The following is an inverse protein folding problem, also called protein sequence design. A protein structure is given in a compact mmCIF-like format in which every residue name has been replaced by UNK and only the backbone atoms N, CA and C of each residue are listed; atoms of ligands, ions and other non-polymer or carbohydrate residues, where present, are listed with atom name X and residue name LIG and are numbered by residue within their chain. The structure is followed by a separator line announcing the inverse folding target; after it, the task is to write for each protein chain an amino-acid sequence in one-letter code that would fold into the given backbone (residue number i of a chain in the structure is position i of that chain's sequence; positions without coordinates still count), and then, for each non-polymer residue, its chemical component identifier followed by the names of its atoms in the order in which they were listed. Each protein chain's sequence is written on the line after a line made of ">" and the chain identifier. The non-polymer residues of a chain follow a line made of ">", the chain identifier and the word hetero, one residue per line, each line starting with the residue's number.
data_IF_148064685702
#
_entry.id   IF_148064685702
#
_cell.length_a   1.000
_cell.length_b   1.000
_cell.length_c   1.000
_cell.angle_alpha   90.00
_cell.angle_beta   90.00
_cell.angle_gamma   90.00
#
_symmetry.space_group_name_H-M   'P 1'
#
loop_
_entity.id
_entity.type
_entity.pdbx_description
1 polymer ?
#
# COMPACT_ATOMS: atom_id res chain seq x y z
N UNK A 1 39.01 22.62 -37.89
CA UNK A 1 38.85 23.55 -37.99
C UNK A 1 37.68 23.77 -36.66
N UNK A 2 38.06 24.00 -35.75
CA UNK A 2 37.02 24.69 -34.70
C UNK A 2 36.15 23.79 -34.03
N UNK A 3 36.19 23.62 -33.08
CA UNK A 3 35.85 23.44 -31.83
C UNK A 3 35.06 24.41 -31.07
N UNK A 4 33.53 24.08 -30.82
CA UNK A 4 33.34 24.47 -29.27
C UNK A 4 32.59 23.39 -28.45
N UNK A 5 33.25 23.47 -27.27
CA UNK A 5 33.12 22.36 -26.04
C UNK A 5 32.31 23.47 -25.04
N UNK A 6 30.75 22.74 -25.00
CA UNK A 6 29.75 23.20 -24.29
C UNK A 6 30.22 22.53 -22.49
N UNK A 7 30.15 23.61 -21.75
CA UNK A 7 30.43 23.64 -20.32
C UNK A 7 29.23 22.73 -19.83
N UNK A 8 30.13 21.84 -19.22
CA UNK A 8 28.99 21.24 -17.93
C UNK A 8 28.97 21.77 -17.01
N UNK A 9 27.84 22.53 -16.20
CA UNK A 9 27.65 23.27 -15.18
C UNK A 9 27.79 22.19 -13.91
N UNK A 10 28.51 22.39 -12.79
CA UNK A 10 28.46 21.43 -11.50
C UNK A 10 27.47 22.23 -10.93
N UNK A 11 27.18 20.95 -9.93
CA UNK A 11 26.14 21.69 -8.87
C UNK A 11 27.37 21.89 -7.81
N UNK A 12 27.57 23.20 -7.14
CA UNK A 12 28.04 23.31 -5.56
C UNK A 12 26.89 22.60 -4.47
N UNK A 13 27.32 21.57 -3.90
CA UNK A 13 26.45 21.21 -2.26
C UNK A 13 26.99 21.98 -1.56
N UNK A 14 25.54 22.74 -1.24
CA UNK A 14 25.72 23.16 -0.03
C UNK A 14 25.48 22.67 0.93
N UNK A 15 26.19 23.87 1.96
CA UNK A 15 26.94 22.92 2.92
C UNK A 15 25.59 23.34 4.26
N UNK A 16 24.86 22.13 4.49
CA UNK A 16 24.08 22.05 5.84
C UNK A 16 24.57 22.53 6.81
N UNK A 17 24.94 23.87 7.60
CA UNK A 17 25.00 24.45 8.78
C UNK A 17 23.92 23.97 9.94
N UNK A 18 24.52 22.13 11.22
CA UNK A 18 24.30 22.23 11.96
C UNK A 18 24.15 23.22 12.79
N UNK A 19 22.72 23.49 13.74
CA UNK A 19 22.75 24.92 14.66
C UNK A 19 21.26 24.66 14.89
N UNK A 20 20.59 24.37 15.79
CA UNK A 20 19.94 24.44 16.93
C UNK A 20 19.35 22.63 17.45
N UNK A 21 20.16 22.21 17.70
CA UNK A 21 19.52 21.26 18.93
C UNK A 21 20.67 21.70 20.05
N UNK A 22 19.49 21.53 21.52
CA UNK A 22 19.74 21.88 22.44
C UNK A 22 20.04 20.81 23.28
N UNK A 23 21.32 21.22 23.85
CA UNK A 23 22.10 19.81 24.29
C UNK A 23 21.46 19.65 25.59
N UNK A 24 20.88 18.15 25.55
CA UNK A 24 20.52 17.42 26.63
C UNK A 24 21.68 16.81 28.12
N UNK A 25 21.54 17.56 28.88
CA UNK A 25 22.59 17.69 30.12
C UNK A 25 21.99 16.22 30.86
N UNK A 26 22.36 15.61 30.71
CA UNK A 26 22.15 14.15 32.01
C UNK A 26 22.11 14.28 33.47
N UNK A 27 22.35 15.21 34.26
CA UNK A 27 22.60 15.45 35.46
C UNK A 27 21.75 16.18 36.26
N UNK A 28 20.36 16.21 35.67
CA UNK A 28 19.54 16.90 37.15
C UNK A 28 18.43 15.75 37.20
N UNK A 29 18.66 14.83 37.79
CA UNK A 29 17.77 13.71 38.44
C UNK A 29 17.69 14.16 39.50
N UNK A 30 16.63 14.97 40.69
CA UNK A 30 16.58 15.18 42.08
C UNK A 30 15.01 14.14 41.61
N UNK A 31 15.09 13.38 43.01
CA UNK A 31 13.88 12.90 43.48
C UNK A 31 12.82 13.90 44.36
N UNK A 32 11.75 13.73 43.78
CA UNK A 32 10.45 14.45 44.67
C UNK A 32 8.97 13.32 44.49
N UNK A 33 9.01 12.89 45.25
CA UNK A 33 7.78 11.99 46.03
C UNK A 33 6.43 13.24 46.07
N UNK A 34 5.23 13.15 45.12
CA UNK A 34 4.71 12.82 45.23
C UNK A 34 3.66 12.51 45.62
N UNK A 35 2.73 13.62 47.13
CA UNK A 35 1.47 13.15 47.77
C UNK A 35 0.47 13.35 47.22
N UNK A 36 -0.88 11.80 47.26
CA UNK A 36 -1.87 11.85 46.54
C UNK A 36 -2.68 13.21 47.80
N UNK A 37 -3.68 13.85 46.92
CA UNK A 37 -4.23 15.09 47.30
C UNK A 37 -4.25 16.53 46.45
N UNK A 38 -4.88 16.32 45.36
CA UNK A 38 -5.53 17.77 45.20
C UNK A 38 -5.42 17.60 43.12
N UNK A 39 -7.21 16.90 43.17
CA UNK A 39 -7.94 16.48 42.27
C UNK A 39 -8.38 18.28 41.51
N UNK A 40 -7.81 19.25 40.94
CA UNK A 40 -8.11 20.26 41.05
C UNK A 40 -7.72 21.11 39.63
N UNK A 41 -8.43 21.51 38.68
CA UNK A 41 -8.12 21.98 37.81
C UNK A 41 -6.94 21.89 36.94
N UNK A 42 -7.33 20.72 35.86
CA UNK A 42 -6.41 20.89 34.45
C UNK A 42 -7.14 21.35 33.41
N UNK A 43 -7.85 22.67 33.30
CA UNK A 43 -8.02 23.80 32.26
C UNK A 43 -6.94 24.53 32.41
N UNK A 44 -5.86 24.57 31.50
CA UNK A 44 -4.84 25.55 30.93
C UNK A 44 -3.50 25.50 31.14
N UNK A 45 -2.79 24.17 30.92
CA UNK A 45 -1.97 24.21 30.52
C UNK A 45 -1.60 23.97 28.73
N UNK A 46 -0.67 24.86 28.26
CA UNK A 46 -0.72 24.82 26.33
C UNK A 46 0.81 23.99 26.75
N UNK A 47 0.75 22.63 25.93
CA UNK A 47 2.05 22.51 25.22
C UNK A 47 2.81 21.45 26.11
N UNK A 48 2.30 20.16 26.48
CA UNK A 48 3.38 18.90 27.04
C UNK A 48 4.42 18.58 25.15
N UNK A 49 5.24 18.59 25.92
CA UNK A 49 6.50 17.97 24.51
C UNK A 49 6.11 16.80 23.75
N UNK A 50 4.66 15.98 24.51
CA UNK A 50 4.37 14.72 24.01
C UNK A 50 3.78 14.62 22.95
N UNK A 51 2.92 16.12 22.86
CA UNK A 51 1.92 16.20 21.84
C UNK A 51 2.37 16.54 20.15
N UNK A 52 3.83 17.48 20.54
CA UNK A 52 4.37 17.84 19.05
C UNK A 52 5.14 16.96 18.94
N UNK A 53 5.78 15.38 19.74
CA UNK A 53 6.85 14.52 18.77
C UNK A 53 5.41 13.67 17.69
N UNK A 54 3.89 13.37 18.47
CA UNK A 54 2.99 12.39 17.50
C UNK A 54 2.52 13.45 16.36
N UNK A 55 3.08 14.66 16.30
CA UNK A 55 2.47 15.21 15.16
C UNK A 55 3.03 15.05 13.97
N UNK A 56 4.76 14.95 14.63
CA UNK A 56 5.78 14.37 13.69
C UNK A 56 5.90 13.77 13.00
N UNK A 57 5.25 12.40 13.55
CA UNK A 57 5.19 10.86 13.17
C UNK A 57 4.03 10.92 12.22
N UNK A 58 3.23 12.08 11.87
CA UNK A 58 2.25 11.55 10.86
C UNK A 58 2.84 11.81 9.49
N UNK A 59 2.31 11.45 8.62
CA UNK A 59 2.71 11.81 7.22
C UNK A 59 2.49 12.84 6.66
N UNK A 60 1.31 13.32 6.65
CA UNK A 60 0.82 14.71 5.97
C UNK A 60 1.13 15.81 6.91
N UNK A 61 1.72 17.24 6.66
CA UNK A 61 1.61 18.05 7.01
C UNK A 61 0.40 18.67 7.47
N UNK A 62 0.64 18.63 8.91
CA UNK A 62 -0.10 19.88 9.88
C UNK A 62 0.56 20.86 10.54
N UNK A 63 -0.55 21.77 10.49
CA UNK A 63 -0.55 23.44 10.78
C UNK A 63 -1.74 23.17 11.62
N UNK A 64 -1.60 24.19 13.13
CA UNK A 64 -2.63 24.25 13.91
C UNK A 64 -2.08 26.05 13.87
N UNK A 65 -2.90 26.89 13.46
CA UNK A 65 -2.80 28.52 14.51
C UNK A 65 -3.90 28.01 15.55
N UNK A 66 -4.13 29.47 15.87
CA UNK A 66 -5.10 30.28 17.60
C UNK A 66 -5.90 31.27 17.23
N UNK A 67 -7.17 31.37 17.84
CA UNK A 67 -7.82 32.36 17.40
C UNK A 67 -7.06 33.95 17.13
N UNK A 68 -5.89 33.89 17.65
CA UNK A 68 -5.42 34.94 16.63
C UNK A 68 -4.62 34.72 15.68
N UNK A 69 -4.80 33.70 14.63
CA UNK A 69 -3.88 33.08 13.85
C UNK A 69 -2.24 33.02 13.66
N UNK A 70 -2.36 33.16 15.09
CA UNK A 70 -0.75 32.58 15.34
C UNK A 70 -0.51 31.06 15.18
N UNK A 71 0.50 30.70 14.83
CA UNK A 71 0.74 28.95 13.90
C UNK A 71 1.39 28.88 15.86
N UNK A 72 1.05 27.36 16.00
CA UNK A 72 1.04 26.42 17.38
C UNK A 72 1.55 25.51 17.40
N UNK A 73 1.41 25.02 16.17
CA UNK A 73 1.71 23.57 15.67
C UNK A 73 1.93 23.83 14.33
N UNK A 74 3.42 23.06 14.05
CA UNK A 74 3.94 23.37 12.30
C UNK A 74 4.82 21.91 12.55
N UNK A 75 4.12 20.39 12.27
CA UNK A 75 5.56 19.30 12.09
C UNK A 75 6.27 19.64 11.15
N UNK A 76 6.81 18.41 11.06
CA UNK A 76 7.76 18.05 9.97
C UNK A 76 7.68 17.55 8.71
N UNK A 77 6.45 17.20 8.61
CA UNK A 77 5.96 16.85 7.46
C UNK A 77 5.65 18.27 6.70
N UNK A 78 5.36 19.38 7.68
CA UNK A 78 4.76 21.16 6.91
C UNK A 78 5.53 21.56 6.54
N UNK A 79 7.14 21.33 7.36
CA UNK A 79 8.29 22.10 6.72
C UNK A 79 8.80 21.44 5.62
N UNK A 80 8.73 20.37 5.31
CA UNK A 80 9.10 19.30 3.89
C UNK A 80 8.40 19.55 3.37
N UNK A 81 6.85 20.08 3.06
CA UNK A 81 6.28 20.42 1.91
C UNK A 81 6.01 22.25 1.71
N UNK A 82 6.59 22.72 2.77
CA UNK A 82 6.48 24.35 2.53
C UNK A 82 7.67 24.54 2.80
N UNK A 83 8.99 23.93 2.69
CA UNK A 83 10.32 24.71 2.61
C UNK A 83 10.30 25.50 3.78
N UNK A 84 9.74 26.20 4.86
CA UNK A 84 9.81 26.86 5.63
C UNK A 84 10.08 26.08 7.12
N UNK A 85 11.63 25.86 7.90
CA UNK A 85 11.60 25.65 8.86
C UNK A 85 10.45 25.72 9.96
N UNK A 86 10.44 24.81 11.09
CA UNK A 86 9.19 25.28 11.80
C UNK A 86 9.32 25.97 12.86
N UNK A 87 11.03 26.37 13.27
CA UNK A 87 11.18 27.65 14.08
C UNK A 87 11.08 28.56 13.38
N UNK A 88 10.89 28.49 12.42
CA UNK A 88 10.57 30.25 11.42
C UNK A 88 9.18 30.29 11.64
N UNK A 89 8.56 29.53 11.42
CA UNK A 89 6.70 29.11 11.60
C UNK A 89 6.15 29.49 12.40
N UNK A 90 6.71 28.71 13.70
CA UNK A 90 5.85 29.21 14.99
C UNK A 90 5.68 30.55 15.74
N UNK A 91 4.45 30.71 16.10
CA UNK A 91 4.27 32.27 16.71
C UNK A 91 3.66 33.30 15.17
N UNK A 92 4.37 32.60 14.40
CA UNK A 92 3.92 34.18 13.43
C UNK A 92 2.58 33.47 12.51
N UNK A 93 1.98 34.93 11.93
CA UNK A 93 0.87 34.38 11.48
C UNK A 93 0.90 33.48 10.10
N UNK A 94 -0.33 32.62 10.33
CA UNK A 94 -0.56 31.37 9.76
C UNK A 94 -0.55 31.97 7.57
N UNK A 95 -1.02 33.42 7.76
CA UNK A 95 -1.55 34.00 6.50
C UNK A 95 0.21 33.97 6.03
N UNK A 96 1.09 34.40 6.47
CA UNK A 96 2.37 34.81 6.35
C UNK A 96 3.04 33.46 5.77
N UNK A 97 3.09 31.86 6.95
CA UNK A 97 3.95 30.91 6.83
C UNK A 97 3.65 30.67 6.33
N UNK A 98 2.08 30.50 5.29
CA UNK A 98 1.31 29.55 4.38
C UNK A 98 0.76 30.63 3.29
N UNK A 99 1.56 31.40 2.53
CA UNK A 99 0.82 32.49 1.55
C UNK A 99 0.30 31.48 -0.01
N UNK A 100 -0.99 30.39 0.57
CA UNK A 100 -1.53 29.80 -0.42
C UNK A 100 -2.46 30.85 -1.21
N UNK A 101 -2.32 29.99 -2.50
CA UNK A 101 -3.20 30.90 -3.75
C UNK A 101 -3.67 29.62 -4.57
N UNK A 102 -5.03 30.13 -5.18
CA UNK A 102 -5.55 29.23 -5.97
C UNK A 102 -5.20 28.81 -7.35
N UNK A 103 -5.88 28.23 -8.10
CA UNK A 103 -5.51 28.10 -10.17
C UNK A 103 -4.81 29.59 -10.36
N UNK A 104 -6.50 30.41 -10.13
CA UNK A 104 -5.95 31.74 -11.11
C UNK A 104 -5.31 32.57 -9.85
N UNK A 105 -4.39 32.31 -9.35
CA UNK A 105 -3.51 33.27 -8.34
C UNK A 105 -3.78 34.11 -7.49
N UNK A 106 -5.45 34.07 -6.86
CA UNK A 106 -5.76 34.82 -5.80
C UNK A 106 -5.41 34.30 -4.60
N UNK A 107 -5.47 34.91 -3.34
CA UNK A 107 -5.48 34.26 -2.22
C UNK A 107 -6.37 34.04 -1.44
N UNK A 108 -6.07 32.50 -1.48
CA UNK A 108 -6.85 31.43 0.01
C UNK A 108 -7.50 32.33 0.71
N UNK A 109 -6.41 33.47 1.26
CA UNK A 109 -7.26 33.46 3.29
C UNK A 109 -8.15 34.47 2.55
N UNK A 110 -8.31 35.18 1.68
CA UNK A 110 -9.21 36.25 1.32
C UNK A 110 -10.73 35.73 0.71
N UNK A 111 -10.65 34.33 0.79
CA UNK A 111 -11.60 33.44 0.18
C UNK A 111 -12.28 32.50 1.25
N UNK A 112 -11.17 31.86 2.52
CA UNK A 112 -11.43 31.10 3.24
C UNK A 112 -11.60 32.15 4.21
N UNK A 113 -11.19 32.94 4.33
CA UNK A 113 -11.77 33.70 5.66
C UNK A 113 -11.71 33.76 7.17
N UNK A 114 -11.08 32.43 7.90
CA UNK A 114 -11.08 31.67 8.76
C UNK A 114 -11.96 32.17 9.96
N UNK A 115 -11.27 33.48 10.47
CA UNK A 115 -11.26 34.12 11.43
C UNK A 115 -12.96 35.01 11.47
N UNK A 116 -13.50 35.74 10.29
CA UNK A 116 -14.48 36.71 9.84
C UNK A 116 -15.28 35.98 8.86
N UNK A 117 -15.03 34.93 8.58
CA UNK A 117 -15.99 34.65 7.60
C UNK A 117 -17.67 34.14 8.53
N UNK A 118 -17.76 33.27 7.59
CA UNK A 118 -19.04 32.72 7.98
C UNK A 118 -19.45 32.25 9.52
N UNK A 119 -19.99 32.30 10.23
CA UNK A 119 -19.92 31.72 11.95
C UNK A 119 -20.45 29.87 11.94
N UNK A 120 -21.22 29.43 11.09
CA UNK A 120 -21.37 28.33 10.66
C UNK A 120 -20.47 27.20 9.47
N UNK A 121 -19.40 28.01 9.51
CA UNK A 121 -18.87 27.08 8.79
C UNK A 121 -17.75 26.61 9.45
N UNK A 122 -17.17 24.92 9.52
CA UNK A 122 -16.89 24.33 10.29
C UNK A 122 -15.80 23.53 9.47
N UNK A 123 -15.46 23.62 8.37
CA UNK A 123 -14.55 23.15 7.45
C UNK A 123 -14.72 23.71 6.05
N UNK A 124 -12.96 23.69 4.95
CA UNK A 124 -12.80 23.99 3.96
C UNK A 124 -12.67 22.56 3.34
N UNK A 125 -13.62 22.10 2.85
CA UNK A 125 -13.14 20.95 1.79
C UNK A 125 -11.63 21.00 1.20
N UNK A 126 -11.14 19.80 0.51
CA UNK A 126 -9.89 19.56 -0.35
C UNK A 126 -9.96 20.81 -1.01
N UNK A 127 -8.85 21.46 -1.37
CA UNK A 127 -8.28 22.08 -2.38
C UNK A 127 -7.24 21.88 -2.73
N UNK A 128 -7.13 22.23 -3.99
CA UNK A 128 -5.51 22.19 -4.92
C UNK A 128 -5.18 24.01 -4.61
N UNK A 129 -4.04 23.98 -3.99
CA UNK A 129 -3.33 25.43 -3.84
C UNK A 129 -1.77 25.37 -4.10
N UNK A 130 -1.69 26.40 -4.09
CA UNK A 130 -0.14 26.61 -4.71
C UNK A 130 0.84 27.41 -3.78
N UNK A 131 2.07 27.38 -3.42
CA UNK A 131 2.65 28.19 -2.98
C UNK A 131 3.36 28.83 -3.58
N UNK A 132 4.01 30.48 -3.26
CA UNK A 132 4.77 31.23 -4.12
C UNK A 132 5.53 30.75 -4.84
N UNK A 133 6.67 29.65 -4.77
CA UNK A 133 7.60 28.92 -5.98
C UNK A 133 6.63 28.30 -6.93
N UNK A 134 5.09 27.80 -6.85
CA UNK A 134 4.71 27.37 -7.57
C UNK A 134 4.80 25.46 -7.50
N UNK A 135 4.69 24.89 -6.23
CA UNK A 135 4.62 23.78 -5.68
C UNK A 135 3.01 23.90 -4.65
N UNK A 136 2.74 23.33 -5.80
CA UNK A 136 1.03 22.51 -5.90
C UNK A 136 0.94 21.90 -4.32
N UNK A 137 0.47 21.86 -3.44
CA UNK A 137 -0.51 21.67 -2.47
C UNK A 137 -1.70 21.01 -2.19
N UNK A 138 -2.29 19.78 -1.51
CA UNK A 138 -4.00 19.94 -1.39
C UNK A 138 -3.84 20.25 -0.26
N UNK A 139 -4.67 21.19 0.41
CA UNK A 139 -4.97 21.52 1.73
C UNK A 139 -6.47 21.37 2.23
N UNK A 140 -6.29 20.96 3.64
CA UNK A 140 -7.86 21.23 3.83
C UNK A 140 -7.81 21.84 4.85
N UNK A 141 -8.94 22.31 5.71
CA UNK A 141 -8.57 23.46 7.11
C UNK A 141 -10.27 22.75 7.68
N UNK A 142 -9.90 22.80 9.02
CA UNK A 142 -11.14 22.51 10.07
C UNK A 142 -10.78 24.00 10.84
N UNK A 143 -12.08 24.56 11.88
CA UNK A 143 -12.60 25.22 12.62
C UNK A 143 -13.17 24.51 13.50
N UNK A 144 -12.18 24.87 14.42
CA UNK A 144 -12.54 24.71 16.13
C UNK A 144 -13.18 25.80 16.50
N UNK A 145 -14.53 25.79 17.08
CA UNK A 145 -15.13 27.21 17.62
C UNK A 145 -15.61 26.33 18.91
N UNK A 146 -15.40 28.03 19.30
CA UNK A 146 -15.98 27.85 21.00
C UNK A 146 -17.23 27.57 21.01
N UNK A 147 -17.18 26.69 22.48
CA UNK A 147 -18.63 26.02 22.78
C UNK A 147 -19.58 27.40 23.07
N UNK A 148 -21.10 27.76 22.53
CA UNK A 148 -21.96 28.22 22.56
C UNK A 148 -21.94 28.56 24.18
N UNK A 149 -22.10 30.14 24.57
CA UNK A 149 -22.37 30.54 25.12
C UNK A 149 -23.78 30.98 25.84
N UNK A 150 -24.11 31.82 24.67
CA UNK A 150 -25.39 32.46 24.87
C UNK A 150 -26.01 31.94 23.13
N UNK A 151 -27.12 32.24 22.59
CA UNK A 151 -27.81 31.72 21.64
C UNK A 151 -27.49 32.46 20.48
N UNK A 152 -27.15 34.10 20.89
CA UNK A 152 -26.89 35.07 19.69
C UNK A 152 -25.81 35.47 19.60
N UNK A 153 -24.51 34.74 20.27
CA UNK A 153 -23.14 35.48 20.17
C UNK A 153 -22.57 34.62 18.83
N UNK A 154 -21.79 35.35 17.82
CA UNK A 154 -20.99 34.05 16.77
C UNK A 154 -19.96 33.73 17.67
N UNK A 155 -19.82 32.29 16.71
CA UNK A 155 -18.87 31.48 17.19
C UNK A 155 -17.61 31.81 17.08
N UNK A 156 -16.90 32.02 17.37
CA UNK A 156 -14.95 32.57 17.45
C UNK A 156 -14.85 31.37 17.17
N UNK A 157 -13.68 31.29 16.19
CA UNK A 157 -12.34 30.52 16.16
C UNK A 157 -12.08 30.22 17.27
N UNK A 158 -11.70 28.98 17.85
CA UNK A 158 -9.98 29.04 18.69
C UNK A 158 -9.31 28.48 18.38
N UNK A 159 -9.33 27.76 17.32
CA UNK A 159 -8.04 26.97 16.70
C UNK A 159 -8.03 26.49 14.81
N UNK A 160 -7.37 26.96 14.09
CA UNK A 160 -7.76 26.26 13.09
C UNK A 160 -6.67 25.54 12.80
N UNK A 161 -7.31 24.10 12.23
CA UNK A 161 -6.34 23.37 11.82
C UNK A 161 -6.55 22.96 10.33
N UNK A 162 -4.94 22.92 9.95
CA UNK A 162 -4.73 22.56 8.05
C UNK A 162 -3.88 21.51 8.09
N UNK A 163 -4.74 20.94 7.15
CA UNK A 163 -3.77 19.71 6.43
C UNK A 163 -3.60 19.86 5.18
N UNK A 164 -1.59 19.54 5.25
CA UNK A 164 -0.99 19.77 3.72
C UNK A 164 -0.62 18.11 3.33
N UNK A 165 -1.23 18.22 2.38
CA UNK A 165 -0.61 17.19 1.34
C UNK A 165 -0.14 17.23 0.05
N UNK A 166 1.23 16.64 -0.01
CA UNK A 166 1.65 16.68 -1.47
C UNK A 166 0.60 16.66 -2.83
N UNK A 167 0.77 17.47 -3.52
CA UNK A 167 0.28 16.73 -4.70
C UNK A 167 0.58 15.80 -6.00
N UNK A 168 1.69 15.49 -5.58
CA UNK A 168 3.04 14.28 -6.10
C UNK A 168 2.04 13.45 -5.74
N UNK A 169 1.50 13.05 -4.70
CA UNK A 169 0.95 12.13 -3.74
C UNK A 169 -0.40 11.37 -4.89
N UNK A 170 -1.22 12.48 -4.99
CA UNK A 170 -2.31 12.32 -5.38
C UNK A 170 -2.15 12.03 -7.31
N UNK A 171 -0.87 12.45 -7.89
CA UNK A 171 -0.36 12.40 -9.21
C UNK A 171 -0.03 10.98 -9.32
N UNK A 172 0.41 10.88 -7.99
CA UNK A 172 0.40 8.87 -8.29
C UNK A 172 -0.06 7.99 -8.17
N UNK A 173 -1.21 8.56 -7.48
CA UNK A 173 -2.57 7.63 -8.00
C UNK A 173 -3.02 7.55 -8.81
N UNK A 174 -3.64 8.90 -9.10
CA UNK A 174 -4.17 8.88 -10.66
C UNK A 174 -3.14 8.29 -11.48
N UNK A 175 -1.94 8.41 -11.71
CA UNK A 175 -1.14 7.72 -12.45
C UNK A 175 -1.23 6.40 -12.94
N UNK A 176 -1.22 5.51 -11.29
CA UNK A 176 -1.31 4.54 -10.77
C UNK A 176 -2.28 3.77 -11.94
N UNK A 177 -3.70 4.55 -11.28
CA UNK A 177 -5.28 4.18 -11.96
C UNK A 177 -4.84 4.09 -12.92
N UNK A 178 -4.25 5.16 -13.86
CA UNK A 178 -4.65 5.21 -15.21
C UNK A 178 -3.65 4.20 -16.02
N UNK A 179 -2.73 3.89 -15.65
CA UNK A 179 -1.53 2.62 -16.06
C UNK A 179 -2.40 1.24 -15.91
N UNK A 180 -2.85 1.11 -14.79
CA UNK A 180 -3.95 0.19 -14.15
C UNK A 180 -5.29 -0.06 -15.29
N UNK A 181 -5.72 0.79 -15.82
CA UNK A 181 -6.96 0.74 -16.99
C UNK A 181 -5.91 0.57 -18.23
N UNK A 182 -4.97 1.14 -18.46
CA UNK A 182 -4.19 0.80 -19.88
C UNK A 182 -3.69 -0.18 -19.92
N UNK A 183 -3.42 -0.71 -18.48
CA UNK A 183 -3.01 -2.53 -18.92
C UNK A 183 -3.92 -3.20 -18.85
N UNK A 184 -4.47 -3.03 -17.98
CA UNK A 184 -6.00 -4.10 -18.30
C UNK A 184 -6.31 -4.26 -19.78
N UNK A 185 -6.55 -2.97 -20.20
CA UNK A 185 -7.51 -3.06 -22.16
C UNK A 185 -6.69 -3.75 -22.77
N UNK A 186 -5.18 -3.64 -22.53
CA UNK A 186 -4.35 -4.10 -23.50
C UNK A 186 -4.10 -6.16 -23.14
N UNK A 187 -4.00 -6.09 -21.78
CA UNK A 187 -3.87 -7.67 -21.44
C UNK A 187 -5.86 -8.58 -22.00
N UNK A 188 -6.83 -7.91 -21.60
CA UNK A 188 -8.14 -8.30 -22.23
C UNK A 188 -8.24 -8.02 -23.42
N UNK A 189 -7.39 -7.19 -24.51
CA UNK A 189 -7.72 -6.80 -25.92
C UNK A 189 -7.36 -8.17 -26.99
N UNK A 190 -6.02 -8.48 -26.25
CA UNK A 190 -5.35 -9.86 -26.85
C UNK A 190 -5.88 -11.04 -27.09
N UNK A 191 -6.06 -11.47 -25.91
CA UNK A 191 -7.01 -13.21 -26.04
C UNK A 191 -8.18 -12.41 -26.74
N UNK A 192 -9.26 -11.54 -26.52
CA UNK A 192 -10.28 -11.17 -27.22
C UNK A 192 -9.89 -11.10 -28.86
N UNK A 193 -8.85 -11.01 -29.74
CA UNK A 193 -8.85 -10.37 -30.93
C UNK A 193 -8.35 -11.93 -31.03
N UNK A 194 -7.91 -13.27 -30.43
CA UNK A 194 -7.67 -14.46 -31.04
C UNK A 194 -9.12 -15.02 -31.01
N UNK A 195 -9.77 -14.98 -29.97
CA UNK A 195 -10.87 -15.38 -29.64
C UNK A 195 -11.85 -15.03 -31.20
N UNK A 196 -11.74 -13.92 -31.11
CA UNK A 196 -12.83 -12.97 -32.60
C UNK A 196 -12.00 -13.71 -33.76
N UNK A 197 -10.74 -14.00 -33.77
CA UNK A 197 -10.08 -13.84 -35.17
C UNK A 197 -10.00 -15.64 -35.25
N UNK A 198 -10.24 -16.51 -34.42
CA UNK A 198 -10.51 -18.08 -34.93
C UNK A 198 -11.87 -18.45 -35.18
N UNK A 199 -12.77 -17.87 -33.86
CA UNK A 199 -14.33 -18.02 -34.40
C UNK A 199 -14.79 -17.59 -35.72
N UNK A 200 -14.08 -16.19 -36.52
CA UNK A 200 -14.45 -15.40 -37.67
C UNK A 200 -14.49 -16.56 -38.49
N UNK A 201 -12.97 -17.25 -38.53
CA UNK A 201 -11.77 -18.03 -39.05
C UNK A 201 -12.58 -19.30 -39.49
N UNK A 202 -13.25 -19.75 -38.20
CA UNK A 202 -13.91 -20.93 -38.75
C UNK A 202 -15.31 -20.94 -39.22
N UNK A 203 -15.93 -19.86 -38.95
CA UNK A 203 -17.37 -19.71 -39.43
C UNK A 203 -17.31 -19.52 -40.77
N UNK A 204 -16.48 -18.44 -41.43
CA UNK A 204 -15.87 -18.47 -42.72
C UNK A 204 -15.94 -19.01 -43.72
N UNK A 205 -14.93 -20.13 -43.04
CA UNK A 205 -14.12 -21.72 -44.08
C UNK A 205 -13.97 -22.46 -43.35
N UNK A 206 -15.25 -22.93 -42.36
CA UNK A 206 -14.95 -24.21 -41.95
C UNK A 206 -15.19 -25.80 -42.48
N UNK A 207 -15.53 -25.54 -44.21
CA UNK A 207 -15.51 -26.42 -44.90
C UNK A 207 -13.84 -26.70 -45.12
N UNK A 208 -12.71 -26.06 -44.88
CA UNK A 208 -11.53 -25.77 -45.38
C UNK A 208 -10.74 -26.53 -44.67
N UNK A 209 -10.87 -26.68 -43.27
CA UNK A 209 -9.90 -27.26 -42.05
C UNK A 209 -10.36 -28.55 -42.05
N UNK A 210 -9.54 -29.26 -41.97
CA UNK A 210 -9.51 -30.73 -41.23
C UNK A 210 -9.93 -30.48 -39.77
N UNK A 211 -10.48 -31.91 -39.11
CA UNK A 211 -11.37 -31.89 -37.91
C UNK A 211 -10.09 -31.27 -36.88
N UNK A 212 -8.61 -32.03 -37.03
CA UNK A 212 -7.71 -31.28 -35.85
C UNK A 212 -7.41 -30.17 -36.17
N UNK A 213 -7.37 -29.83 -37.19
CA UNK A 213 -7.13 -27.96 -37.44
C UNK A 213 -8.26 -27.04 -36.78
N UNK A 214 -9.67 -27.80 -37.17
CA UNK A 214 -10.72 -27.10 -36.21
C UNK A 214 -10.83 -27.37 -34.51
N UNK A 215 -10.05 -28.29 -34.49
CA UNK A 215 -9.88 -29.02 -32.91
C UNK A 215 -9.12 -27.86 -32.25
N UNK A 216 -7.46 -27.36 -32.65
CA UNK A 216 -6.66 -26.69 -32.41
C UNK A 216 -7.08 -25.78 -32.09
N UNK A 217 -7.68 -24.89 -33.51
CA UNK A 217 -8.34 -23.54 -33.03
C UNK A 217 -9.53 -23.31 -32.19
N UNK A 218 -10.35 -24.20 -31.72
CA UNK A 218 -11.48 -24.30 -30.99
C UNK A 218 -10.36 -24.50 -29.24
N UNK A 219 -9.65 -25.50 -29.31
CA UNK A 219 -8.89 -25.24 -27.81
C UNK A 219 -8.26 -24.18 -27.50
N UNK A 220 -7.34 -23.13 -28.57
CA UNK A 220 -7.01 -21.45 -28.35
C UNK A 220 -7.75 -20.66 -28.34
N UNK A 221 -9.24 -20.99 -28.47
CA UNK A 221 -10.81 -20.36 -28.25
C UNK A 221 -10.78 -20.23 -26.82
N UNK A 222 -10.94 -21.79 -26.65
CA UNK A 222 -11.08 -21.66 -25.03
C UNK A 222 -10.27 -21.31 -23.83
N UNK A 223 -8.83 -22.00 -24.39
CA UNK A 223 -8.21 -21.02 -23.03
C UNK A 223 -7.72 -19.70 -23.51
N UNK A 224 -7.97 -18.98 -24.51
CA UNK A 224 -8.12 -17.71 -23.92
C UNK A 224 -9.52 -16.69 -23.62
N UNK A 225 -10.44 -17.72 -23.17
CA UNK A 225 -11.58 -17.42 -23.27
C UNK A 225 -11.68 -17.78 -21.53
N UNK A 226 -10.63 -18.62 -21.09
CA UNK A 226 -10.51 -18.55 -19.82
C UNK A 226 -9.49 -17.36 -19.05
N UNK A 227 -8.46 -17.45 -19.87
CA UNK A 227 -7.19 -16.43 -19.86
C UNK A 227 -8.55 -15.49 -19.41
N UNK A 228 -8.95 -14.31 -19.96
CA UNK A 228 -10.29 -13.74 -19.69
C UNK A 228 -10.79 -13.60 -18.84
N UNK A 229 -11.45 -14.62 -18.36
CA UNK A 229 -12.41 -14.93 -16.93
C UNK A 229 -11.29 -14.74 -15.79
N UNK A 230 -10.04 -15.11 -15.68
CA UNK A 230 -9.09 -15.42 -14.52
C UNK A 230 -8.60 -14.02 -14.74
N UNK A 231 -8.87 -13.09 -15.76
CA UNK A 231 -7.82 -12.04 -15.70
C UNK A 231 -9.15 -10.77 -14.79
N UNK A 232 -10.60 -11.16 -15.28
CA UNK A 232 -11.92 -10.14 -14.47
C UNK A 232 -11.64 -10.85 -12.94
N UNK A 233 -11.88 -11.92 -12.65
CA UNK A 233 -11.60 -12.21 -11.19
C UNK A 233 -10.04 -11.48 -10.47
N UNK A 234 -8.95 -11.64 -10.76
CA UNK A 234 -7.95 -11.10 -10.29
C UNK A 234 -8.36 -9.62 -10.06
N UNK A 235 -9.05 -8.53 -11.53
CA UNK A 235 -9.10 -7.45 -11.18
C UNK A 235 -10.29 -7.32 -10.23
N UNK A 236 -11.39 -7.98 -9.92
CA UNK A 236 -12.16 -7.95 -8.73
C UNK A 236 -11.81 -8.15 -7.56
N UNK A 237 -10.66 -9.20 -7.57
CA UNK A 237 -9.99 -9.31 -6.33
C UNK A 237 -9.11 -8.04 -5.78
N UNK A 238 -8.54 -7.56 -6.50
CA UNK A 238 -7.20 -6.41 -6.27
C UNK A 238 -8.49 -5.24 -5.76
N UNK A 239 -9.21 -5.27 -6.41
CA UNK A 239 -10.46 -3.70 -6.10
C UNK A 239 -11.35 -4.58 -4.59
N UNK A 240 -11.32 -5.77 -4.49
CA UNK A 240 -11.85 -5.82 -3.04
C UNK A 240 -10.51 -5.43 -2.01
N UNK A 241 -9.40 -5.97 -2.22
CA UNK A 241 -8.10 -5.84 -1.79
C UNK A 241 -8.27 -4.51 -1.48
N UNK A 242 -7.75 -3.50 -2.32
CA UNK A 242 -7.66 -1.97 -2.36
C UNK A 242 -8.53 -1.13 -1.58
N UNK A 243 -9.63 -1.64 -1.38
CA UNK A 243 -11.36 -1.14 -1.00
C UNK A 243 -11.33 -1.67 0.54
N UNK A 244 -10.07 -2.37 0.77
CA UNK A 244 -10.47 -3.18 2.56
C UNK A 244 -11.50 -3.99 2.75
N UNK A 245 -12.78 -4.61 1.40
CA UNK A 245 -13.70 -4.96 1.40
C UNK A 245 -13.58 -6.50 1.28
N UNK A 246 -12.13 -6.57 1.50
CA UNK A 246 -12.04 -8.52 1.21
C UNK A 246 -12.68 -9.47 2.48
N UNK A 247 -13.87 -9.81 2.50
CA UNK A 247 -14.14 -10.80 2.94
C UNK A 247 -13.51 -11.80 3.19
N UNK A 248 -13.09 -12.41 4.48
CA UNK A 248 -12.97 -14.32 4.32
C UNK A 248 -13.69 -14.71 5.32
N UNK A 249 -13.87 -15.95 4.88
CA UNK A 249 -14.81 -17.22 5.21
C UNK A 249 -14.29 -17.91 6.29
N UNK A 250 -13.50 -17.77 7.63
CA UNK A 250 -12.93 -19.03 7.84
C UNK A 250 -13.74 -19.51 8.36
N UNK A 251 -13.16 -21.07 8.21
CA UNK A 251 -13.57 -22.45 8.63
C UNK A 251 -12.04 -23.07 8.90
N UNK A 252 -12.28 -24.51 9.54
CA UNK A 252 -11.08 -25.77 9.91
C UNK A 252 -10.72 -26.00 8.26
N UNK A 253 -9.61 -25.87 8.25
CA UNK A 253 -8.87 -25.96 6.82
C UNK A 253 -7.43 -26.75 7.24
N UNK A 254 -7.32 -28.17 6.64
CA UNK A 254 -6.51 -28.75 5.96
C UNK A 254 -5.71 -28.63 4.70
N UNK A 255 -4.60 -27.34 5.24
CA UNK A 255 -3.39 -27.17 4.73
C UNK A 255 -2.26 -28.02 3.55
N UNK A 256 -1.93 -29.38 4.18
CA UNK A 256 -1.52 -30.22 3.74
C UNK A 256 -2.45 -31.07 2.58
N UNK A 257 -3.89 -31.04 2.39
CA UNK A 257 -5.00 -31.77 1.59
C UNK A 257 -5.43 -30.72 0.51
N UNK A 258 -5.69 -29.67 0.58
CA UNK A 258 -5.73 -28.38 -0.26
C UNK A 258 -4.19 -28.31 -1.21
N UNK A 259 -2.88 -28.13 -0.71
CA UNK A 259 -1.64 -28.58 -1.25
C UNK A 259 -1.80 -29.41 -2.52
N UNK A 260 -2.36 -30.86 -1.85
CA UNK A 260 -2.30 -31.63 -2.43
C UNK A 260 -3.47 -31.74 -3.70
N UNK A 261 -4.58 -31.22 -3.63
CA UNK A 261 -5.48 -31.04 -4.23
C UNK A 261 -4.69 -29.87 -5.52
N UNK A 262 -4.68 -28.70 -5.31
CA UNK A 262 -3.97 -27.64 -6.23
C UNK A 262 -2.87 -28.55 -7.32
N UNK A 263 -1.78 -29.47 -6.55
CA UNK A 263 -1.05 -30.04 -7.04
C UNK A 263 -1.58 -31.27 -8.54
N UNK A 264 -2.53 -32.00 -7.94
CA UNK A 264 -3.42 -32.70 -8.49
C UNK A 264 -4.09 -32.13 -9.54
N UNK A 265 -4.61 -30.79 -9.41
CA UNK A 265 -5.56 -30.06 -10.10
C UNK A 265 -4.19 -29.25 -11.64
N UNK A 266 -3.42 -29.47 -11.30
CA UNK A 266 -1.65 -29.21 -12.00
C UNK A 266 -1.67 -30.18 -13.20
N UNK A 267 -1.63 -31.51 -12.32
CA UNK A 267 -0.66 -32.77 -12.86
C UNK A 267 -1.93 -33.20 -14.12
N UNK A 268 -3.42 -33.03 -13.55
CA UNK A 268 -4.78 -33.28 -14.20
C UNK A 268 -4.35 -31.99 -15.35
N UNK A 269 -3.88 -31.17 -15.58
CA UNK A 269 -4.23 -30.02 -16.52
C UNK A 269 -2.66 -30.21 -17.58
N UNK A 270 -2.04 -31.38 -17.71
CA UNK A 270 -0.84 -32.16 -18.19
C UNK A 270 0.25 -31.70 -17.84
N UNK A 271 0.92 -30.85 -16.84
CA UNK A 271 2.07 -31.01 -16.30
C UNK A 271 2.42 -32.54 -15.48
N UNK A 272 3.55 -32.57 -15.40
CA UNK A 272 4.23 -34.03 -15.13
C UNK A 272 4.49 -34.00 -13.50
N UNK A 273 3.67 -35.83 -13.24
CA UNK A 273 3.73 -35.14 -11.21
C UNK A 273 5.25 -34.88 -10.77
N UNK A 274 6.19 -35.91 -11.73
CA UNK A 274 7.44 -35.99 -10.85
C UNK A 274 7.92 -34.07 -10.98
N UNK A 275 7.60 -33.26 -11.44
CA UNK A 275 7.80 -31.79 -11.27
C UNK A 275 7.34 -30.96 -9.78
N UNK A 276 6.50 -31.47 -9.00
CA UNK A 276 6.15 -31.70 -7.62
C UNK A 276 6.47 -32.55 -6.61
N UNK A 277 6.56 -31.74 -5.88
CA UNK A 277 7.30 -32.20 -4.60
C UNK A 277 6.58 -31.79 -3.35
N UNK A 278 5.97 -32.46 -2.40
CA UNK A 278 4.90 -31.97 -1.41
C UNK A 278 5.69 -32.61 0.19
N UNK A 279 6.05 -31.82 1.00
CA UNK A 279 7.00 -31.60 2.48
C UNK A 279 6.05 -31.29 3.65
N UNK A 280 5.10 -31.83 4.12
CA UNK A 280 4.58 -32.08 5.80
C UNK A 280 5.37 -32.11 6.79
N UNK A 281 5.66 -31.31 7.13
CA UNK A 281 5.94 -31.62 9.00
C UNK A 281 4.86 -32.29 9.70
N UNK A 282 5.27 -33.51 10.51
CA UNK A 282 4.50 -34.06 10.95
C UNK A 282 2.96 -33.91 12.32
N UNK A 283 3.65 -33.03 12.76
CA UNK A 283 3.06 -32.04 13.59
C UNK A 283 2.94 -30.24 12.81
N UNK A 284 1.34 -30.30 12.58
CA UNK A 284 1.16 -29.26 12.38
C UNK A 284 -0.66 -28.89 13.41
N UNK A 285 -0.31 -27.27 13.83
CA UNK A 285 -1.75 -26.55 14.59
C UNK A 285 -2.71 -26.53 13.68
N UNK A 286 -3.91 -26.65 14.29
CA UNK A 286 -5.24 -26.50 13.92
C UNK A 286 -5.12 -25.07 13.43
N UNK A 287 -5.88 -24.77 11.91
CA UNK A 287 -5.80 -23.49 11.32
C UNK A 287 -7.48 -23.14 10.57
N UNK A 288 -7.76 -22.31 11.35
CA UNK A 288 -9.11 -21.43 10.71
C UNK A 288 -8.93 -20.71 9.30
N UNK A 289 -9.12 -20.63 8.12
CA UNK A 289 -9.21 -20.38 7.19
C UNK A 289 -10.05 -19.96 6.32
N UNK A 290 -10.09 -19.21 5.19
CA UNK A 290 -10.73 -19.34 3.74
C UNK A 290 -10.16 -20.06 2.89
N UNK A 291 -10.88 -21.45 2.61
CA UNK A 291 -10.38 -22.46 1.98
C UNK A 291 -10.21 -22.12 0.38
N UNK A 292 -10.93 -21.30 0.14
CA UNK A 292 -11.07 -21.07 -1.54
C UNK A 292 -9.93 -20.26 -2.04
N UNK A 293 -10.03 -19.15 -0.81
CA UNK A 293 -8.64 -18.05 -0.94
C UNK A 293 -7.17 -18.66 -0.17
N UNK A 294 -7.16 -19.90 0.19
CA UNK A 294 -5.98 -20.51 0.54
C UNK A 294 -5.81 -21.48 -0.87
N UNK A 295 -6.78 -22.03 -1.26
CA UNK A 295 -6.46 -22.60 -2.43
C UNK A 295 -6.01 -21.29 -3.74
N UNK A 296 -6.14 -20.63 -4.20
CA UNK A 296 -6.21 -19.55 -4.79
C UNK A 296 -4.33 -19.05 -4.47
N UNK A 297 -4.21 -18.85 -3.31
CA UNK A 297 -2.91 -18.37 -2.70
C UNK A 297 -1.91 -19.54 -3.45
N UNK A 298 -2.29 -20.80 -2.87
CA UNK A 298 -1.49 -21.65 -3.17
C UNK A 298 -1.17 -22.25 -4.77
N UNK A 299 -2.26 -22.07 -5.73
CA UNK A 299 -2.67 -21.95 -6.75
C UNK A 299 -1.12 -20.97 -7.90
N UNK A 300 -1.54 -19.89 -7.26
CA UNK A 300 -0.74 -18.56 -7.86
C UNK A 300 0.54 -18.74 -7.96
N UNK A 301 1.23 -18.93 -6.43
CA UNK A 301 2.84 -19.78 -6.48
C UNK A 301 2.74 -20.83 -6.76
N UNK A 302 2.36 -21.53 -7.18
CA UNK A 302 2.69 -22.82 -8.04
C UNK A 302 2.62 -22.40 -9.75
N UNK A 303 1.83 -21.70 -9.93
CA UNK A 303 1.79 -21.24 -11.36
C UNK A 303 3.10 -20.07 -11.60
N UNK A 304 3.24 -19.28 -10.66
CA UNK A 304 4.31 -18.58 -10.76
C UNK A 304 5.57 -19.43 -10.73
N UNK A 305 5.66 -20.61 -9.74
CA UNK A 305 6.91 -21.23 -9.98
C UNK A 305 6.98 -22.25 -11.28
N UNK A 306 5.99 -22.96 -11.59
CA UNK A 306 6.03 -23.03 -13.32
C UNK A 306 6.08 -22.11 -14.57
N UNK A 307 5.80 -21.00 -14.41
CA UNK A 307 6.20 -20.31 -15.16
C UNK A 307 7.40 -19.23 -15.15
N UNK A 308 8.19 -18.96 -14.01
CA UNK A 308 9.39 -18.65 -13.70
C UNK A 308 10.40 -18.99 -13.45
N UNK A 309 10.08 -19.73 -12.73
CA UNK A 309 11.30 -20.82 -12.44
C UNK A 309 11.53 -22.44 -13.14
N UNK A 310 12.48 -22.98 -12.73
CA UNK A 310 13.09 -24.55 -13.23
C UNK A 310 12.94 -25.56 -12.42
N UNK A 311 12.91 -26.67 -13.05
CA UNK A 311 12.94 -28.24 -12.33
C UNK A 311 11.65 -28.21 -11.29
N UNK A 312 11.98 -28.93 -10.06
CA UNK A 312 10.66 -29.15 -9.62
C UNK A 312 10.14 -28.23 -8.26
N UNK A 313 9.21 -27.97 -8.84
CA UNK A 313 8.15 -26.89 -7.47
C UNK A 313 7.85 -27.73 -6.27
N UNK A 314 8.75 -27.22 -5.33
CA UNK A 314 8.63 -27.81 -3.68
C UNK A 314 7.47 -27.13 -3.04
N UNK A 315 6.59 -27.91 -2.17
CA UNK A 315 5.50 -27.05 -1.46
C UNK A 315 6.13 -27.39 -0.35
N UNK A 316 6.12 -26.91 0.71
CA UNK A 316 6.45 -27.40 1.88
C UNK A 316 5.52 -26.59 2.74
N UNK A 317 5.21 -27.43 3.93
CA UNK A 317 4.32 -27.36 5.05
C UNK A 317 4.38 -27.36 6.32
N UNK A 318 5.16 -26.03 7.13
CA UNK A 318 5.57 -26.38 8.31
C UNK A 318 4.71 -25.65 9.66
N UNK A 319 4.92 -26.38 11.05
CA UNK A 319 4.43 -25.00 11.93
C UNK A 319 5.98 -24.37 12.12
N UNK A 320 5.65 -22.93 12.37
CA UNK A 320 6.49 -22.32 13.09
C UNK A 320 6.12 -21.41 13.91
N UNK A 321 7.12 -20.68 14.45
CA UNK A 321 6.57 -19.97 15.83
C UNK A 321 6.76 -18.40 15.01
N UNK A 322 5.67 -17.79 15.70
CA UNK A 322 4.93 -17.01 15.45
C UNK A 322 6.44 -15.77 16.00
N UNK A 323 7.11 -15.31 15.13
CA UNK A 323 7.95 -13.64 15.39
C UNK A 323 7.80 -12.50 16.37
N UNK A 324 7.19 -13.30 17.30
CA UNK A 324 6.59 -11.98 18.25
C UNK A 324 7.57 -12.01 19.14
N UNK A 325 8.18 -10.89 20.10
CA UNK A 325 9.00 -10.58 20.83
C UNK A 325 8.81 -12.10 22.16
N UNK A 326 9.55 -11.90 23.26
CA UNK A 326 9.66 -11.94 24.44
C UNK A 326 8.25 -12.62 24.67
N UNK A 327 7.20 -13.44 25.35
CA UNK A 327 5.93 -14.06 25.55
C UNK A 327 4.97 -13.86 24.48
N UNK A 328 5.37 -14.09 23.35
CA UNK A 328 3.92 -14.53 22.47
C UNK A 328 4.39 -15.48 21.83
N UNK A 329 3.52 -16.71 22.20
CA UNK A 329 3.55 -18.37 21.82
C UNK A 329 2.31 -18.26 20.91
N UNK A 330 2.09 -17.28 19.95
CA UNK A 330 1.23 -17.74 19.01
C UNK A 330 1.87 -18.56 17.95
N UNK A 331 1.33 -19.75 17.71
CA UNK A 331 1.64 -20.63 16.76
C UNK A 331 1.22 -20.46 15.20
N UNK A 332 1.88 -20.43 14.24
CA UNK A 332 1.99 -20.53 12.93
C UNK A 332 2.03 -21.53 12.06
N UNK A 333 1.71 -21.38 11.20
CA UNK A 333 1.32 -22.30 9.91
C UNK A 333 2.53 -21.64 8.82
N UNK A 334 3.80 -21.92 8.41
CA UNK A 334 4.48 -21.42 7.32
C UNK A 334 4.35 -22.34 6.30
N UNK A 335 3.77 -21.63 5.34
CA UNK A 335 3.97 -22.60 3.64
C UNK A 335 5.16 -21.88 2.63
N UNK A 336 5.49 -22.94 1.72
CA UNK A 336 6.91 -22.33 1.28
C UNK A 336 6.53 -22.98 -0.09
N UNK A 337 6.30 -22.23 -1.33
CA UNK A 337 6.59 -22.24 -2.71
C UNK A 337 7.87 -22.29 -3.20
N UNK A 338 8.75 -23.43 -3.45
CA UNK A 338 10.39 -23.18 -3.93
C UNK A 338 10.61 -23.90 -5.63
N UNK A 339 10.77 -22.91 -5.87
CA UNK A 339 11.27 -23.12 -7.78
C UNK A 339 12.81 -23.56 -7.65
N UNK A 340 13.97 -24.11 -8.86
CA UNK A 340 15.38 -24.04 -8.61
C UNK A 340 15.20 -23.39 -10.08
N UNK A 341 15.18 -22.28 -10.02
CA UNK A 341 14.73 -21.02 -11.37
C UNK A 341 16.15 -20.17 -11.01
N UNK A 342 16.47 -19.38 -11.61
CA UNK A 342 16.93 -18.06 -11.50
C UNK A 342 17.07 -17.03 -9.95
N UNK A 343 15.92 -17.53 -9.55
CA UNK A 343 15.41 -16.66 -8.21
C UNK A 343 14.71 -15.31 -8.46
N UNK A 344 15.03 -14.58 -7.39
CA UNK A 344 14.64 -12.95 -7.40
C UNK A 344 15.75 -12.04 -6.59
N UNK A 345 16.30 -11.33 -7.38
CA UNK A 345 16.94 -10.65 -6.72
C UNK A 345 16.73 -10.01 -5.35
N UNK A 346 17.43 -9.50 -4.55
CA UNK A 346 17.25 -9.24 -3.10
C UNK A 346 16.59 -7.62 -3.50
N UNK A 347 17.17 -6.60 -4.44
CA UNK A 347 16.67 -5.21 -4.87
C UNK A 347 15.40 -5.50 -5.48
N UNK A 348 15.10 -6.38 -5.99
CA UNK A 348 13.40 -6.35 -6.54
C UNK A 348 12.64 -7.21 -5.84
N UNK A 349 12.83 -8.13 -4.42
CA UNK A 349 12.08 -8.36 -3.17
C UNK A 349 10.63 -7.56 -2.75
N UNK A 350 10.91 -6.49 -2.52
CA UNK A 350 9.86 -5.23 -2.10
C UNK A 350 9.01 -5.01 -2.95
N UNK A 351 9.19 -5.38 -4.71
CA UNK A 351 8.58 -4.68 -5.83
C UNK A 351 7.78 -5.86 -6.15
N UNK A 352 8.35 -7.38 -6.22
CA UNK A 352 7.95 -8.56 -6.99
C UNK A 352 6.12 -8.21 -6.05
N UNK A 353 5.75 -8.02 -5.09
CA UNK A 353 4.24 -7.94 -4.71
C UNK A 353 3.53 -6.93 -5.06
N UNK A 354 4.00 -5.95 -6.26
CA UNK A 354 3.23 -4.37 -6.62
C UNK A 354 2.46 -4.90 -7.62
N UNK A 355 1.28 -4.55 -7.71
CA UNK A 355 0.21 -4.45 -8.76
C UNK A 355 1.03 -4.43 -10.46
N UNK A 356 1.11 -5.29 -11.65
CA UNK A 356 1.92 -5.30 -12.82
C UNK A 356 2.79 -5.73 -12.55
N UNK A 357 3.72 -5.98 -11.52
CA UNK A 357 5.33 -6.00 -11.93
C UNK A 357 5.80 -7.18 -12.37
N UNK A 358 6.54 -7.15 -13.36
CA UNK A 358 6.84 -7.95 -14.28
C UNK A 358 8.14 -7.69 -14.11
N UNK A 359 9.63 -9.00 -14.06
CA UNK A 359 10.45 -8.70 -14.36
C UNK A 359 11.04 -9.42 -16.00
N UNK A 360 10.21 -9.73 -16.48
CA UNK A 360 10.45 -9.97 -18.15
C UNK A 360 9.53 -9.32 -18.66
N UNK A 361 8.99 -9.14 -20.09
CA UNK A 361 7.86 -9.00 -20.80
C UNK A 361 7.37 -10.32 -21.05
N UNK A 362 7.48 -11.49 -20.59
CA UNK A 362 7.00 -12.79 -20.85
C UNK A 362 5.82 -13.34 -19.39
N UNK A 363 4.24 -13.33 -20.39
CA UNK A 363 3.45 -13.82 -19.79
C UNK A 363 2.87 -13.57 -18.67
N UNK A 364 1.80 -13.51 -18.39
CA UNK A 364 1.19 -12.88 -16.57
C UNK A 364 0.07 -11.61 -16.53
N UNK A 365 -0.32 -11.41 -15.82
CA UNK A 365 -1.06 -10.11 -15.38
C UNK A 365 -0.13 -9.46 -14.63
N UNK A 366 1.07 -10.11 -13.86
CA UNK A 366 1.45 -8.92 -12.82
C UNK A 366 0.47 -8.58 -11.68
N UNK A 367 -0.60 -8.98 -11.70
CA UNK A 367 -1.50 -9.24 -10.35
C UNK A 367 -1.82 -10.45 -9.44
N UNK A 368 -1.57 -11.61 -9.89
CA UNK A 368 -1.11 -13.08 -8.96
C UNK A 368 -0.06 -12.66 -7.26
N UNK A 369 0.76 -12.03 -7.53
CA UNK A 369 1.92 -12.28 -6.21
C UNK A 369 1.09 -10.69 -5.26
N UNK A 370 0.67 -9.90 -5.96
CA UNK A 370 -0.30 -8.72 -5.53
C UNK A 370 -1.63 -9.19 -4.54
N UNK A 371 -1.56 -10.32 -5.17
CA UNK A 371 -3.56 -10.74 -4.80
C UNK A 371 -2.98 -11.62 -4.01
N UNK A 372 -1.88 -12.81 -3.90
CA UNK A 372 -1.29 -13.23 -2.34
C UNK A 372 -0.86 -12.55 -1.93
N UNK A 373 -0.43 -11.75 -1.71
CA UNK A 373 0.01 -10.75 -0.47
C UNK A 373 -1.37 -10.41 0.32
N UNK A 374 -2.33 -9.82 -0.47
CA UNK A 374 -3.78 -9.21 0.15
C UNK A 374 -4.56 -10.15 0.73
N UNK A 375 -4.18 -11.31 0.30
CA UNK A 375 -5.23 -12.47 0.47
C UNK A 375 -4.35 -13.35 1.98
N UNK A 376 -3.01 -13.46 1.70
CA UNK A 376 -2.70 -13.60 3.13
C UNK A 376 -2.66 -12.76 4.36
N UNK A 377 -2.34 -11.19 3.98
CA UNK A 377 -2.42 -10.39 4.99
C UNK A 377 -4.06 -9.64 5.83
N UNK A 378 -5.37 -10.42 4.73
CA UNK A 378 -6.66 -10.25 5.10
C UNK A 378 -6.66 -11.78 6.10
N UNK A 379 -6.05 -12.47 6.16
CA UNK A 379 -6.11 -13.82 7.08
C UNK A 379 -5.02 -13.40 8.32
N UNK A 380 -4.30 -12.14 8.68
CA UNK A 380 -3.54 -11.87 9.68
C UNK A 380 -2.22 -12.70 9.48
N UNK A 381 -1.91 -12.77 7.86
CA UNK A 381 -0.52 -13.85 7.49
C UNK A 381 0.70 -12.74 6.97
N UNK A 382 1.57 -13.44 6.84
CA UNK A 382 2.98 -12.23 6.10
C UNK A 382 3.22 -13.50 5.46
N UNK A 383 3.83 -12.59 3.65
CA UNK A 383 4.43 -13.26 3.05
C UNK A 383 5.89 -12.08 2.72
N UNK A 384 6.79 -13.37 2.22
CA UNK A 384 8.09 -13.17 2.03
C UNK A 384 8.86 -13.68 0.65
N UNK A 385 9.58 -13.13 -0.27
CA UNK A 385 10.09 -13.97 -1.29
C UNK A 385 11.57 -14.17 -0.54
N UNK A 386 12.25 -15.42 -0.56
CA UNK A 386 13.75 -15.91 0.12
C UNK A 386 14.27 -16.46 -1.23
N UNK A 387 15.43 -16.77 -1.18
CA UNK A 387 16.48 -17.36 -1.91
C UNK A 387 15.94 -19.14 -1.42
N UNK A 388 15.65 -19.72 -2.50
CA UNK A 388 15.39 -21.11 -1.97
C UNK A 388 17.45 -21.99 -1.77
N UNK A 389 17.13 -22.77 -0.71
CA UNK A 389 18.00 -23.35 -1.23
C UNK A 389 18.57 -24.51 -1.79
N UNK A 390 18.18 -24.84 -2.53
CA UNK A 390 18.53 -25.71 -4.15
C UNK A 390 19.04 -24.66 -5.31
N UNK A 391 18.80 -23.41 -4.96
CA UNK A 391 18.60 -22.71 -5.87
C UNK A 391 17.21 -22.20 -6.09
N UNK A 392 17.23 -21.09 -6.97
CA UNK A 392 15.73 -20.43 -7.55
C UNK A 392 15.01 -20.00 -6.36
N UNK A 393 13.68 -19.46 -6.62
CA UNK A 393 12.84 -18.35 -5.62
C UNK A 393 11.95 -19.57 -4.26
N UNK A 394 12.54 -18.75 -3.18
CA UNK A 394 11.25 -19.75 -2.04
C UNK A 394 9.87 -18.70 -1.67
N UNK A 395 8.84 -18.44 -2.03
CA UNK A 395 7.88 -17.86 -1.67
C UNK A 395 7.11 -18.36 -0.32
N UNK A 396 7.47 -17.58 0.66
CA UNK A 396 6.76 -18.10 1.85
C UNK A 396 5.92 -17.44 2.48
N UNK A 397 4.47 -17.96 3.15
CA UNK A 397 4.04 -17.17 3.61
C UNK A 397 3.27 -17.83 5.11
N UNK A 398 2.71 -17.25 5.84
CA UNK A 398 2.58 -18.01 6.89
C UNK A 398 1.08 -17.25 7.70
N UNK A 399 0.52 -18.40 8.28
CA UNK A 399 -0.88 -18.11 8.80
C UNK A 399 -1.09 -18.41 10.31
N UNK A 400 -2.03 -17.67 10.80
CA UNK A 400 -2.09 -17.89 12.87
C UNK A 400 -2.69 -18.94 12.68
N UNK A 401 -2.22 -20.00 13.50
CA UNK A 401 -2.78 -20.92 13.91
C UNK A 401 -3.78 -20.75 14.98
N UNK A 402 -4.87 -21.48 15.34
CA UNK A 402 -6.04 -21.70 16.42
C UNK A 402 -7.27 -21.20 15.63
N UNK A 403 -7.98 -21.21 16.72
CA UNK A 403 -9.76 -20.91 16.47
C UNK A 403 -9.70 -19.04 16.45
N UNK A 404 -10.17 -18.36 15.43
CA UNK A 404 -10.50 -17.22 15.61
C UNK A 404 -11.19 -17.11 16.87
N UNK A 405 -11.17 -15.26 18.10
CA UNK A 405 -11.68 -15.45 18.54
C UNK A 405 -13.48 -14.80 18.09
N UNK A 406 -14.46 -16.08 18.69
CA UNK A 406 -15.60 -15.42 18.23
C UNK A 406 -16.60 -14.95 19.54
N UNK A 407 -15.41 -13.67 19.72
CA UNK A 407 -16.05 -12.31 21.07
C UNK A 407 -17.26 -11.76 20.47
#
# INVERSE_FOLDING_TARGET
>A
MTGTRGRVGGYRAGSYRAGCAPAWDPASQGEAVARPGDAGDLAGRPDTPASLVIADDLPDGLVIADQDGRVQVFNAAAARLTGTPACDALGRNVHDVLPLRDAEGRNCWACADPYHGLSTRTRHPEASLYLPDGTEILTTMAYIRERRREPAAPRRVRRLVISLRGAEQRARLERSRADLVSTVAHELRSPLTSVKGFTATLLAKWHRFTDDQKRVMLETVNADADRVTRLITDLLDVSRIESGRLEVHRQQVDIPARARMVIAGHVAAGEHPERFRLEVSDVLPETWLDQDKLDQIISNLVENALRHGAGTVSVVVESADARGGPGSSAQTVAVSVRDQGEGVAPELAPRVFRQFWRAKRRGGTGLGLFIVKGLVEAHGGTIAVLKAPEGGAEFRFTMPAGAPDFG
#
